data_IF_705693504842
#
_entry.id   IF_705693504842
#
_cell.length_a   1.000
_cell.length_b   1.000
_cell.length_c   1.000
_cell.angle_alpha   90.00
_cell.angle_beta   90.00
_cell.angle_gamma   90.00
#
_symmetry.space_group_name_H-M   'P 1'
#
loop_
_entity.id
_entity.type
_entity.pdbx_description
1 polymer ?
#
# COMPACT_ATOMS: atom_id res chain seq x y z
N UNK A 1 -5.27 11.59 1.12
CA UNK A 1 -4.70 10.00 0.80
C UNK A 1 -4.24 9.77 -0.52
N UNK A 2 -3.19 9.18 -0.37
CA UNK A 2 -2.30 8.70 -1.68
C UNK A 2 -2.28 7.55 -2.20
N UNK A 3 -2.21 7.17 -3.31
CA UNK A 3 -2.14 5.81 -3.73
C UNK A 3 -0.94 5.81 -5.01
N UNK A 4 -0.34 4.82 -5.51
CA UNK A 4 0.80 4.54 -6.52
C UNK A 4 0.84 3.12 -6.66
N UNK A 5 0.94 3.14 -7.98
CA UNK A 5 1.18 1.59 -8.89
C UNK A 5 2.48 2.00 -9.47
N UNK A 6 3.14 0.63 -9.20
CA UNK A 6 4.78 0.13 -9.44
C UNK A 6 4.22 0.44 -11.50
N UNK A 7 5.08 1.42 -11.69
CA UNK A 7 5.57 1.43 -13.42
C UNK A 7 5.66 0.10 -14.46
N UNK A 8 6.78 -0.86 -13.58
CA UNK A 8 6.92 -1.77 -14.13
C UNK A 8 6.58 -3.07 -13.83
N UNK A 9 5.58 -3.20 -12.64
CA UNK A 9 4.64 -4.25 -12.23
C UNK A 9 3.09 -3.33 -12.12
N UNK A 10 2.31 -3.47 -12.84
CA UNK A 10 0.89 -3.19 -12.46
C UNK A 10 0.02 -3.57 -10.84
N UNK A 11 0.46 -5.24 -10.82
CA UNK A 11 -0.01 -5.45 -9.89
C UNK A 11 0.40 -5.55 -8.54
N UNK A 12 1.63 -4.76 -8.65
CA UNK A 12 1.93 -3.97 -7.27
C UNK A 12 1.11 -2.47 -7.10
N UNK A 13 0.72 -2.17 -6.32
CA UNK A 13 0.34 -0.88 -5.47
C UNK A 13 0.20 -0.72 -4.04
N UNK A 14 0.72 0.65 -3.87
CA UNK A 14 0.37 0.94 -2.34
C UNK A 14 -0.44 2.19 -2.31
N UNK A 15 -0.97 2.01 -0.89
CA UNK A 15 -2.02 3.05 -0.47
C UNK A 15 -1.37 4.05 0.79
N UNK A 16 -1.54 5.31 0.79
CA UNK A 16 -0.83 5.93 1.73
C UNK A 16 -2.23 6.46 2.65
N UNK A 17 -2.82 6.25 3.64
CA UNK A 17 -3.74 7.15 4.99
C UNK A 17 -3.06 8.02 5.31
N UNK A 18 -4.36 9.13 5.46
CA UNK A 18 -3.93 10.13 6.12
C UNK A 18 -3.77 10.02 7.53
N UNK A 19 -4.54 9.21 8.24
CA UNK A 19 -4.04 8.67 9.35
C UNK A 19 -2.55 7.60 9.87
N UNK A 20 -1.96 7.59 8.54
CA UNK A 20 -0.08 7.27 9.04
C UNK A 20 -0.49 5.18 8.40
N UNK A 21 -1.50 5.13 8.22
CA UNK A 21 -1.71 3.78 7.59
C UNK A 21 -1.31 3.65 6.14
N UNK A 22 -0.20 2.60 6.16
CA UNK A 22 0.15 2.19 4.70
C UNK A 22 -0.32 0.69 4.64
N UNK A 23 -0.78 0.91 3.72
CA UNK A 23 -1.25 -0.59 2.30
C UNK A 23 -0.61 -1.20 1.75
N UNK A 24 0.00 -2.28 1.24
CA UNK A 24 0.45 -3.01 -0.13
C UNK A 24 0.00 -4.11 -0.62
N UNK A 25 -0.67 -4.65 -1.98
CA UNK A 25 -0.92 -5.16 -2.41
C UNK A 25 0.02 -5.65 -3.45
N UNK A 26 0.01 -6.81 -3.87
CA UNK A 26 1.40 -7.72 -5.10
C UNK A 26 0.20 -8.18 -6.25
N UNK A 27 -0.75 -8.27 -5.87
CA UNK A 27 -1.79 -9.11 -6.58
C UNK A 27 -2.96 -8.66 -7.35
N UNK A 28 -3.23 -7.07 -7.70
CA UNK A 28 -3.90 -6.30 -8.01
C UNK A 28 -5.23 -6.08 -6.78
N UNK A 29 -4.52 -6.20 -5.88
CA UNK A 29 -6.04 -6.09 -4.65
C UNK A 29 -6.71 -7.07 -4.16
N UNK A 30 -6.41 -8.69 -4.50
CA UNK A 30 -6.61 -9.63 -4.09
C UNK A 30 -6.26 -9.56 -2.60
N UNK A 31 -5.12 -9.46 -2.13
CA UNK A 31 -4.88 -9.33 -0.66
C UNK A 31 -4.03 -8.06 -0.54
N UNK A 32 -4.24 -7.51 0.93
CA UNK A 32 -3.17 -6.62 0.97
C UNK A 32 -2.25 -6.60 2.37
N UNK A 33 -1.01 -6.31 2.62
CA UNK A 33 -0.05 -6.54 3.71
C UNK A 33 -0.11 -5.18 4.13
N UNK A 34 -0.79 -4.83 5.43
CA UNK A 34 -0.12 -3.57 6.06
C UNK A 34 1.71 -3.35 5.85
N UNK A 35 2.12 -2.52 6.30
CA UNK A 35 3.27 -1.59 6.11
C UNK A 35 3.52 -0.81 7.19
N UNK A 36 2.68 -0.23 7.32
CA UNK A 36 2.42 0.71 8.71
C UNK A 36 1.16 1.01 9.48
N UNK A 37 0.99 1.30 10.38
CA UNK A 37 0.21 1.44 11.27
C UNK A 37 0.29 2.61 12.29
N UNK A 38 -0.65 3.70 11.81
CA UNK A 38 -0.59 4.85 12.54
C UNK A 38 1.14 5.62 12.66
N UNK A 39 1.93 5.68 11.40
CA UNK A 39 3.24 5.98 11.21
C UNK A 39 3.89 5.16 11.95
N UNK A 40 3.47 3.88 12.39
CA UNK A 40 4.77 2.42 12.84
C UNK A 40 5.05 1.74 11.89
N UNK A 41 6.30 1.53 11.26
CA UNK A 41 6.45 0.57 10.14
C UNK A 41 6.79 -1.01 11.09
N UNK A 42 6.57 -1.64 10.02
CA UNK A 42 6.48 -3.21 10.80
C UNK A 42 7.55 -4.37 9.70
#
# INVERSE_FOLDING_TARGET
MYMASNPTDEKEIVIAAMNGDIFMTKNNGESWTRLASKGKIF
#
